data_IF_297901407362
#
_entry.id   IF_297901407362
#
_cell.length_a   1.000
_cell.length_b   1.000
_cell.length_c   1.000
_cell.angle_alpha   90.00
_cell.angle_beta   90.00
_cell.angle_gamma   90.00
#
_symmetry.space_group_name_H-M   'P 1'
#
loop_
_entity.id
_entity.type
_entity.pdbx_description
1 polymer ?
#
# COMPACT_ATOMS: atom_id res chain seq x y z
N UNK A 1 -47.17 -8.92 -50.57
CA UNK A 1 -45.46 -9.17 -50.78
C UNK A 1 -45.24 -8.80 -49.33
N UNK A 2 -44.28 -9.85 -48.38
CA UNK A 2 -44.44 -9.46 -46.85
C UNK A 2 -42.43 -8.89 -47.29
N UNK A 3 -42.12 -7.86 -46.60
CA UNK A 3 -40.81 -7.63 -46.27
C UNK A 3 -40.37 -7.72 -44.83
N UNK A 4 -39.54 -8.74 -44.35
CA UNK A 4 -39.11 -9.07 -43.24
C UNK A 4 -37.82 -7.51 -43.11
N UNK A 5 -37.88 -6.39 -41.90
CA UNK A 5 -36.93 -5.88 -41.53
C UNK A 5 -36.39 -6.70 -40.83
N UNK A 6 -35.02 -6.48 -41.50
CA UNK A 6 -33.40 -7.20 -40.58
C UNK A 6 -33.25 -5.64 -39.91
N UNK A 7 -33.03 -6.40 -38.72
CA UNK A 7 -32.84 -5.53 -37.27
C UNK A 7 -31.68 -5.75 -37.51
N UNK A 8 -30.52 -4.29 -37.15
CA UNK A 8 -28.95 -5.24 -36.99
C UNK A 8 -28.66 -5.14 -35.35
N UNK A 9 -28.73 -6.04 -34.87
CA UNK A 9 -27.99 -6.23 -33.41
C UNK A 9 -26.41 -5.83 -33.67
N UNK A 10 -26.44 -4.38 -33.00
CA UNK A 10 -25.14 -3.96 -33.38
C UNK A 10 -24.72 -4.42 -31.51
N UNK A 11 -23.77 -5.33 -31.74
CA UNK A 11 -22.89 -5.71 -30.64
C UNK A 11 -21.91 -5.03 -29.84
N UNK A 12 -22.46 -3.90 -29.05
CA UNK A 12 -21.43 -2.87 -28.20
C UNK A 12 -20.89 -4.12 -27.15
N UNK A 13 -19.48 -4.48 -27.92
CA UNK A 13 -18.34 -4.67 -26.86
C UNK A 13 -17.48 -3.68 -26.18
N UNK A 14 -17.97 -3.38 -24.86
CA UNK A 14 -17.78 -2.84 -24.25
C UNK A 14 -16.55 -3.49 -23.75
N UNK A 15 -15.12 -2.86 -24.05
CA UNK A 15 -14.05 -3.00 -23.69
C UNK A 15 -14.15 -2.60 -22.38
N UNK A 16 -14.38 -2.65 -21.14
CA UNK A 16 -14.09 -2.65 -19.86
C UNK A 16 -12.39 -3.29 -19.75
N UNK A 17 -11.32 -2.01 -20.05
CA UNK A 17 -9.86 -2.25 -19.49
C UNK A 17 -10.05 -2.14 -18.38
N UNK A 18 -9.43 -3.33 -17.90
CA UNK A 18 -9.46 -2.62 -16.60
C UNK A 18 -8.17 -1.85 -16.36
N UNK A 19 -8.78 -0.78 -15.82
CA UNK A 19 -7.42 0.64 -15.73
C UNK A 19 -6.99 -0.10 -14.08
N UNK A 20 -5.73 -0.51 -14.24
CA UNK A 20 -5.09 -0.39 -13.17
C UNK A 20 -5.03 0.62 -12.15
N UNK A 21 -4.57 0.32 -10.62
CA UNK A 21 -4.92 1.16 -9.40
C UNK A 21 -4.20 2.60 -9.79
N UNK A 22 -5.15 3.48 -9.50
CA UNK A 22 -4.27 5.02 -10.17
C UNK A 22 -2.65 5.34 -9.31
N UNK A 23 -1.64 5.66 -10.21
CA UNK A 23 -0.55 5.76 -9.25
C UNK A 23 -0.61 7.49 -8.02
N UNK A 24 -0.15 6.72 -6.91
CA UNK A 24 -0.40 7.18 -5.92
C UNK A 24 0.81 8.74 -5.64
N UNK A 25 0.65 9.53 -5.76
CA UNK A 25 1.46 10.92 -5.31
C UNK A 25 2.38 10.48 -4.47
N UNK A 26 3.79 10.71 -3.95
CA UNK A 26 4.67 10.71 -3.56
C UNK A 26 3.89 11.81 -1.95
N UNK A 27 3.76 12.93 -2.50
CA UNK A 27 3.19 13.88 -1.38
C UNK A 27 2.49 12.75 -0.63
N UNK A 28 1.44 12.35 -0.23
CA UNK A 28 0.25 11.47 0.22
C UNK A 28 1.33 10.77 1.08
N UNK A 29 2.28 9.86 0.56
CA UNK A 29 2.59 9.14 1.64
C UNK A 29 4.06 10.09 2.56
N UNK A 30 4.18 11.33 2.67
CA UNK A 30 4.62 12.17 3.89
C UNK A 30 4.18 11.87 5.06
N UNK A 31 5.05 11.74 6.21
CA UNK A 31 4.49 11.25 7.55
C UNK A 31 4.99 10.16 8.30
N UNK A 32 4.54 10.62 8.99
CA UNK A 32 4.38 9.20 10.48
C UNK A 32 3.55 8.20 10.26
N UNK A 33 4.30 6.43 10.26
CA UNK A 33 3.28 5.62 10.50
C UNK A 33 3.61 5.04 11.63
N UNK A 34 2.72 3.98 12.18
CA UNK A 34 2.58 2.92 13.53
C UNK A 34 2.23 1.92 13.16
N UNK A 35 2.88 1.18 13.48
CA UNK A 35 3.04 -0.48 13.01
C UNK A 35 1.20 -1.38 13.75
N UNK A 36 0.52 -2.20 12.83
CA UNK A 36 -0.42 -2.72 13.13
C UNK A 36 -0.45 -3.90 12.63
N UNK A 37 -1.14 -4.94 13.05
CA UNK A 37 -0.85 -6.42 12.67
C UNK A 37 -2.58 -6.71 13.77
N UNK A 38 -3.05 -7.91 12.99
CA UNK A 38 -4.35 -8.37 13.61
C UNK A 38 -3.96 -10.05 13.40
N UNK A 39 -2.65 -10.23 13.30
CA UNK A 39 -2.40 -11.61 13.62
C UNK A 39 -2.13 -12.19 15.13
N UNK A 40 -3.08 -13.65 15.47
CA UNK A 40 -2.62 -13.69 16.40
C UNK A 40 -2.14 -14.30 17.31
N UNK A 41 -1.13 -14.72 16.38
CA UNK A 41 0.72 -14.85 16.79
C UNK A 41 1.37 -13.87 16.86
N UNK A 42 1.38 -12.84 16.55
CA UNK A 42 2.03 -11.55 16.71
C UNK A 42 1.57 -10.89 18.33
N UNK A 43 2.85 -10.49 18.90
CA UNK A 43 3.14 -10.30 19.71
C UNK A 43 3.22 -8.28 20.17
N UNK A 44 2.06 -7.47 20.88
CA UNK A 44 2.59 -6.51 20.65
C UNK A 44 3.72 -5.39 21.45
N UNK A 45 4.01 -6.64 22.47
CA UNK A 45 5.47 -6.03 22.88
C UNK A 45 6.83 -6.17 22.18
N UNK A 46 6.82 -7.24 21.08
CA UNK A 46 7.85 -6.79 20.35
C UNK A 46 8.01 -6.12 19.11
N UNK A 47 6.78 -5.18 18.81
CA UNK A 47 6.66 -4.13 18.12
C UNK A 47 5.87 -2.87 18.65
N UNK A 48 6.00 -2.62 19.92
CA UNK A 48 5.12 -1.61 20.49
C UNK A 48 6.38 0.11 20.33
N UNK A 49 7.71 0.16 19.82
CA UNK A 49 8.24 0.73 19.28
C UNK A 49 8.35 1.52 17.71
N UNK A 50 7.41 -0.14 17.04
CA UNK A 50 7.50 0.04 15.64
C UNK A 50 6.96 1.19 14.87
N UNK A 51 7.71 2.50 14.37
CA UNK A 51 7.19 3.61 13.47
C UNK A 51 8.09 3.85 12.60
N UNK A 52 7.59 4.58 11.58
CA UNK A 52 8.42 4.68 10.32
C UNK A 52 7.76 6.46 9.56
N UNK A 53 9.16 7.20 9.59
CA UNK A 53 8.86 8.59 9.25
C UNK A 53 9.33 8.41 7.90
N UNK A 54 8.25 8.93 6.51
CA UNK A 54 8.83 9.42 5.44
C UNK A 54 8.79 10.56 5.80
N UNK A 55 9.66 11.17 4.72
CA UNK A 55 10.05 12.53 4.81
C UNK A 55 9.88 12.95 3.19
N UNK A 56 9.64 14.51 3.02
CA UNK A 56 9.23 14.62 1.95
C UNK A 56 10.54 15.06 0.52
N UNK A 57 11.85 14.69 1.06
CA UNK A 57 13.50 15.05 0.78
C UNK A 57 13.76 13.39 0.36
N UNK A 58 12.71 12.66 0.73
CA UNK A 58 12.86 11.34 0.27
C UNK A 58 13.85 10.00 0.83
N UNK A 59 13.70 10.95 1.78
CA UNK A 59 14.54 10.24 3.34
C UNK A 59 13.58 9.60 4.31
N UNK A 60 13.71 8.02 4.93
CA UNK A 60 12.71 7.67 5.48
C UNK A 60 13.86 7.51 7.18
N UNK A 61 13.23 7.18 8.30
CA UNK A 61 13.73 6.75 9.65
C UNK A 61 12.61 5.23 10.10
N UNK A 62 12.99 4.16 10.21
CA UNK A 62 11.85 3.17 10.64
C UNK A 62 12.88 2.58 12.10
N UNK A 63 12.14 2.72 12.68
CA UNK A 63 12.71 2.20 14.26
C UNK A 63 11.67 1.06 14.69
N UNK A 64 12.52 -0.01 14.89
CA UNK A 64 11.87 -1.38 15.51
C UNK A 64 11.92 -2.29 16.44
N UNK A 65 11.30 -3.10 17.11
CA UNK A 65 11.35 -3.70 18.24
C UNK A 65 9.94 -3.09 19.32
N UNK A 66 10.48 -3.26 20.95
CA UNK A 66 9.75 -3.78 21.79
C UNK A 66 10.23 -4.27 23.06
N UNK A 67 9.45 -4.06 24.20
CA UNK A 67 10.11 -4.35 25.30
C UNK A 67 10.49 -5.70 25.78
N UNK A 68 9.87 -6.68 24.22
CA UNK A 68 10.74 -8.21 24.20
C UNK A 68 11.56 -8.06 23.16
N UNK A 69 11.41 -7.47 22.35
CA UNK A 69 12.58 -7.12 21.19
C UNK A 69 14.00 -6.19 21.28
N UNK A 70 15.07 -6.55 21.06
CA UNK A 70 16.01 -4.52 20.52
C UNK A 70 15.24 -4.21 19.54
N UNK A 71 15.39 -3.24 20.72
CA UNK A 71 15.38 -1.69 19.39
C UNK A 71 16.58 -1.82 18.40
N UNK A 72 15.97 -1.74 17.01
CA UNK A 72 17.11 -1.45 15.75
C UNK A 72 16.22 -0.12 15.41
N UNK A 73 17.08 0.77 14.74
CA UNK A 73 16.73 1.89 13.77
C UNK A 73 17.71 1.69 12.65
N UNK A 74 16.90 2.27 11.44
CA UNK A 74 17.40 2.18 10.18
C UNK A 74 17.32 3.00 9.79
N UNK A 75 17.77 3.80 8.23
CA UNK A 75 17.64 5.05 8.05
C UNK A 75 18.44 4.93 6.34
N UNK A 76 17.65 5.49 5.64
CA UNK A 76 17.48 5.37 3.94
C UNK A 76 16.96 6.05 3.38
N UNK A 77 17.00 5.83 1.93
CA UNK A 77 16.44 6.48 1.04
C UNK A 77 15.02 5.88 0.56
N UNK A 78 13.27 6.48 0.29
CA UNK A 78 12.55 6.25 0.22
C UNK A 78 12.27 6.14 -1.65
N UNK A 79 11.68 5.43 -1.94
CA UNK A 79 10.70 5.90 -3.71
C UNK A 79 9.28 5.17 -3.85
N UNK A 80 8.54 5.19 -4.75
CA UNK A 80 7.64 4.97 -5.58
C UNK A 80 8.46 3.99 -6.16
N UNK A 81 7.16 2.61 -6.92
CA UNK A 81 7.29 1.95 -7.99
C UNK A 81 6.22 1.59 -8.25
N UNK A 82 6.08 1.45 -9.78
CA UNK A 82 4.67 0.62 -10.05
C UNK A 82 4.87 -0.51 -10.05
N UNK A 83 3.72 -1.69 -9.08
CA UNK A 83 3.80 -2.49 -8.65
C UNK A 83 2.53 -3.33 -9.77
N UNK A 84 1.87 -2.78 -11.05
CA UNK A 84 1.37 -3.03 -11.89
C UNK A 84 -0.15 -3.13 -10.98
N UNK A 85 -0.88 -4.71 -11.31
CA UNK A 85 -2.00 -5.29 -10.77
C UNK A 85 -2.19 -5.04 -9.10
N UNK A 86 -1.15 -4.63 -8.54
CA UNK A 86 -1.02 -4.45 -6.89
C UNK A 86 -0.99 -2.78 -6.78
N UNK A 87 -0.77 -2.14 -7.86
CA UNK A 87 -0.86 -0.64 -7.88
C UNK A 87 0.27 0.04 -7.38
N UNK A 88 0.59 0.98 -6.45
CA UNK A 88 2.27 1.58 -6.44
C UNK A 88 2.33 0.95 -5.38
N UNK A 89 4.17 0.58 -5.02
CA UNK A 89 4.67 0.30 -3.89
C UNK A 89 5.56 1.43 -3.85
N UNK A 90 5.79 1.24 -2.28
CA UNK A 90 7.00 2.14 -1.57
C UNK A 90 8.01 1.20 -1.43
N UNK A 91 9.01 1.78 -2.00
CA UNK A 91 10.69 1.00 -1.67
C UNK A 91 11.34 1.95 -0.69
N UNK A 92 11.44 0.87 0.42
CA UNK A 92 12.73 2.03 1.29
C UNK A 92 13.82 0.79 1.20
N UNK A 93 14.90 1.44 0.53
CA UNK A 93 15.96 0.93 -0.14
C UNK A 93 16.20 -0.50 -0.92
N UNK A 94 15.81 -1.29 -0.37
CA UNK A 94 15.65 -2.71 -1.07
C UNK A 94 14.10 -3.49 -0.69
N UNK A 95 13.68 -2.94 0.83
CA UNK A 95 12.08 -3.51 1.00
C UNK A 95 11.07 -2.97 0.18
N UNK A 96 10.15 -3.82 -0.39
CA UNK A 96 8.65 -2.90 -1.13
C UNK A 96 7.46 -3.29 -0.49
N UNK A 97 7.08 -2.15 -0.29
CA UNK A 97 5.61 -2.84 0.77
C UNK A 97 4.61 -1.52 -0.36
N UNK A 98 3.14 -3.07 -0.48
CA UNK A 98 2.11 -2.45 -1.01
C UNK A 98 1.33 -1.16 -0.43
N UNK A 99 1.15 -0.18 -1.48
CA UNK A 99 0.47 1.03 -0.79
C UNK A 99 -1.45 0.89 -1.06
N UNK A 100 -1.86 0.58 0.20
CA UNK A 100 -3.07 1.10 -0.33
C UNK A 100 -3.71 2.00 0.21
N UNK A 101 -4.40 2.70 -0.49
CA UNK A 101 -5.70 3.84 0.50
C UNK A 101 -7.14 3.49 0.21
N UNK A 102 -7.29 3.56 1.56
CA UNK A 102 -8.66 2.91 2.25
C UNK A 102 -9.39 4.26 2.82
N UNK A 103 -10.19 5.05 1.61
CA UNK A 103 -10.84 6.29 1.96
C UNK A 103 -9.80 7.07 2.61
N UNK A 104 -9.68 7.69 4.04
CA UNK A 104 -9.09 8.63 3.92
C UNK A 104 -7.70 7.71 5.14
N UNK A 105 -7.71 6.94 5.22
CA UNK A 105 -6.12 5.80 5.74
C UNK A 105 -4.92 5.38 4.74
N UNK A 106 -3.84 5.70 4.64
CA UNK A 106 -2.91 5.04 3.71
C UNK A 106 -2.69 3.89 4.69
N UNK A 107 -2.11 2.65 3.95
CA UNK A 107 -1.64 1.58 4.62
C UNK A 107 -0.34 1.02 4.04
N UNK A 108 0.78 0.67 4.60
CA UNK A 108 1.50 -0.18 3.65
C UNK A 108 1.56 -1.61 4.69
N UNK A 109 1.46 -2.15 3.35
CA UNK A 109 1.11 -3.66 3.61
C UNK A 109 2.10 -4.44 4.11
N UNK A 110 2.37 -5.05 4.80
CA UNK A 110 3.77 -6.16 5.24
C UNK A 110 3.59 -7.28 4.67
N UNK A 111 1.79 -7.95 4.98
CA UNK A 111 1.59 -9.42 5.04
C UNK A 111 0.34 -9.08 4.97
N UNK A 112 -0.68 -9.63 3.84
CA UNK A 112 -1.94 -9.07 3.56
C UNK A 112 -2.64 -10.51 4.02
N UNK A 113 -1.77 -11.61 4.29
CA UNK A 113 -2.67 -12.38 4.54
C UNK A 113 -3.37 -13.07 6.15
N UNK A 114 -2.07 -12.22 6.91
CA UNK A 114 -2.06 -12.34 8.15
C UNK A 114 -2.53 -11.06 9.09
N UNK A 115 -2.61 -9.99 8.08
CA UNK A 115 -3.35 -8.58 8.19
C UNK A 115 -2.30 -8.04 9.60
N UNK A 116 -0.76 -7.21 8.53
CA UNK A 116 -0.16 -6.93 9.05
C UNK A 116 0.19 -5.61 7.96
N UNK A 117 0.30 -4.60 9.24
CA UNK A 117 0.71 -3.12 7.66
C UNK A 117 1.36 -2.22 9.19
N UNK A 118 1.89 -1.20 8.15
CA UNK A 118 2.18 0.13 8.81
C UNK A 118 1.23 0.74 8.23
N UNK A 119 0.39 1.92 9.03
CA UNK A 119 -1.14 3.25 9.15
C UNK A 119 -0.44 4.44 9.75
N UNK A 120 -0.38 5.31 8.61
CA UNK A 120 -0.04 6.39 8.93
C UNK A 120 -1.14 7.03 9.66
N UNK A 121 -0.37 8.02 10.16
CA UNK A 121 -0.51 8.56 11.74
C UNK A 121 -1.40 9.82 10.83
N UNK A 122 -3.09 10.27 11.55
CA UNK A 122 -3.63 11.20 10.95
C UNK A 122 -3.08 12.94 11.57
#
# INVERSE_FOLDING_TARGET
>A
MKMPLLVPILTCSALVGCQGPAPVKQDLLVGEYVYKSEDPDDKPTDHELDHLTLRRDGRYLLVQGGSTKPRTISEGAWTTSDGGDQGTHLLLDHSGYPVRIDGNETKLLIDTDTGIWFTKVK
#
